data_IF_841558802387
#
_entry.id   IF_841558802387
#
_cell.length_a   1.000
_cell.length_b   1.000
_cell.length_c   1.000
_cell.angle_alpha   90.00
_cell.angle_beta   90.00
_cell.angle_gamma   90.00
#
_symmetry.space_group_name_H-M   'P 1'
#
loop_
_entity.id
_entity.type
_entity.pdbx_description
1 polymer ?
#
# COMPACT_ATOMS: atom_id res chain seq x y z
N UNK A 1 10.56 -30.41 59.67
CA UNK A 1 9.09 -30.27 58.71
C UNK A 1 9.51 -28.84 58.04
N UNK A 2 9.63 -28.89 56.54
CA UNK A 2 10.26 -27.90 56.28
C UNK A 2 8.20 -27.30 55.21
N UNK A 3 8.42 -25.93 55.36
CA UNK A 3 6.95 -25.04 54.89
C UNK A 3 8.18 -23.64 54.06
N UNK A 4 8.72 -23.78 52.99
CA UNK A 4 8.80 -22.93 51.81
C UNK A 4 8.05 -22.66 51.31
N UNK A 5 7.45 -21.01 51.40
CA UNK A 5 6.35 -20.20 50.80
C UNK A 5 6.77 -19.77 49.40
N UNK A 6 7.00 -20.67 48.51
CA UNK A 6 7.00 -20.24 47.13
C UNK A 6 6.26 -19.25 47.27
N UNK A 7 6.91 -17.69 46.96
CA UNK A 7 6.02 -16.57 46.07
C UNK A 7 5.98 -16.60 44.89
N UNK A 8 4.89 -17.21 44.13
CA UNK A 8 4.65 -16.82 42.99
C UNK A 8 4.46 -15.79 42.02
N UNK A 9 5.60 -15.28 41.93
CA UNK A 9 5.80 -14.31 41.33
C UNK A 9 5.16 -13.89 39.73
N UNK A 10 4.18 -13.77 39.86
CA UNK A 10 3.23 -13.41 38.33
C UNK A 10 4.00 -12.41 37.46
N UNK A 11 4.57 -13.25 36.58
CA UNK A 11 5.52 -12.39 35.69
C UNK A 11 4.23 -12.24 34.68
N UNK A 12 3.28 -11.44 35.02
CA UNK A 12 2.59 -10.57 33.83
C UNK A 12 3.78 -9.96 32.74
N UNK A 13 3.92 -11.03 32.09
CA UNK A 13 4.77 -9.98 30.48
C UNK A 13 4.01 -9.26 30.73
N UNK A 14 3.79 -7.93 29.90
CA UNK A 14 3.01 -6.65 29.69
C UNK A 14 3.50 -6.71 28.43
N UNK A 15 2.74 -7.86 27.43
CA UNK A 15 2.78 -7.60 26.13
C UNK A 15 2.28 -6.43 25.68
N UNK A 16 3.54 -5.54 25.42
CA UNK A 16 3.47 -4.20 25.25
C UNK A 16 2.65 -4.51 23.34
N UNK A 17 1.30 -4.37 23.37
CA UNK A 17 0.50 -4.47 22.07
C UNK A 17 1.83 -3.81 21.05
N UNK A 18 1.84 -4.21 20.25
CA UNK A 18 2.73 -3.68 19.01
C UNK A 18 1.88 -3.29 18.17
N UNK A 19 1.64 -1.74 17.73
CA UNK A 19 0.99 -1.47 17.31
C UNK A 19 0.70 -1.91 16.28
N UNK A 20 -0.53 -1.94 14.88
CA UNK A 20 -0.24 -2.20 13.68
C UNK A 20 -1.02 -0.97 12.82
N UNK A 21 -0.54 -0.36 12.14
CA UNK A 21 -0.91 0.94 11.00
C UNK A 21 -1.56 0.04 9.71
N UNK A 22 -2.57 0.64 9.45
CA UNK A 22 -3.42 0.43 8.25
C UNK A 22 -3.41 1.65 7.90
N UNK A 23 -2.96 1.94 6.56
CA UNK A 23 -3.21 2.96 5.42
C UNK A 23 -4.10 2.49 4.16
N UNK A 24 -5.37 3.40 3.75
CA UNK A 24 -6.01 2.88 2.41
C UNK A 24 -6.01 4.87 1.84
N UNK A 25 -5.80 4.40 0.59
CA UNK A 25 -5.17 5.23 -0.42
C UNK A 25 -5.69 5.14 -1.41
N UNK A 26 -6.92 6.24 -2.23
CA UNK A 26 -7.15 5.97 -3.65
C UNK A 26 -6.29 7.33 -4.39
N UNK A 27 -5.00 6.52 -4.89
CA UNK A 27 -4.41 7.34 -5.78
C UNK A 27 -4.71 7.81 -6.96
N UNK A 28 -5.92 7.89 -6.91
CA UNK A 28 -6.57 8.79 -8.24
C UNK A 28 -6.19 8.82 -9.64
N UNK A 29 -6.31 7.49 -10.23
CA UNK A 29 -6.16 7.55 -11.69
C UNK A 29 -6.14 8.86 -12.46
N UNK A 30 -5.76 9.51 -13.41
CA UNK A 30 -5.74 10.80 -13.64
C UNK A 30 -7.06 11.00 -14.69
N UNK A 31 -7.14 9.28 -15.22
CA UNK A 31 -8.18 9.20 -16.62
C UNK A 31 -9.22 9.20 -16.03
N UNK A 32 -9.47 9.19 -15.13
CA UNK A 32 -11.29 8.98 -13.94
C UNK A 32 -10.81 10.75 -13.70
N UNK A 33 -10.49 11.08 -12.95
CA UNK A 33 -10.26 12.44 -12.46
C UNK A 33 -10.33 13.13 -13.68
N UNK A 34 -10.19 12.95 -15.39
CA UNK A 34 -10.31 14.23 -16.08
C UNK A 34 -11.65 13.65 -16.94
N UNK A 35 -12.03 12.38 -16.46
CA UNK A 35 -13.47 12.11 -17.19
C UNK A 35 -14.67 12.43 -16.43
N UNK A 36 -14.44 12.62 -14.97
CA UNK A 36 -15.95 12.83 -13.95
C UNK A 36 -15.63 14.19 -13.49
N UNK A 37 -14.11 15.29 -13.70
CA UNK A 37 -14.28 16.20 -12.40
C UNK A 37 -13.42 17.25 -13.11
N UNK A 38 -12.95 17.35 -14.10
CA UNK A 38 -12.09 17.66 -14.90
C UNK A 38 -11.88 19.62 -14.63
N UNK A 39 -12.80 19.93 -14.55
CA UNK A 39 -13.25 21.44 -14.19
C UNK A 39 -12.78 21.70 -12.40
N UNK A 40 -12.98 21.16 -11.87
CA UNK A 40 -13.42 20.71 -10.75
C UNK A 40 -12.32 20.38 -9.51
N UNK A 41 -12.06 19.37 -10.01
CA UNK A 41 -10.69 18.54 -9.43
C UNK A 41 -9.01 19.05 -8.72
N UNK A 42 -9.56 19.21 -7.57
CA UNK A 42 -7.98 20.40 -7.18
C UNK A 42 -6.51 19.53 -7.06
N UNK A 43 -6.56 18.51 -7.39
CA UNK A 43 -5.33 17.61 -7.92
C UNK A 43 -5.32 17.93 -9.31
N UNK A 44 -5.71 18.14 -10.11
CA UNK A 44 -5.72 18.45 -11.37
C UNK A 44 -4.93 19.83 -11.47
N UNK A 45 -5.76 21.39 -10.81
CA UNK A 45 -5.07 22.08 -10.49
C UNK A 45 -4.05 22.23 -9.82
N UNK A 46 -3.52 21.62 -8.76
CA UNK A 46 -2.56 21.64 -7.93
C UNK A 46 -1.29 21.21 -8.57
N UNK A 47 -1.37 20.51 -9.60
CA UNK A 47 -0.79 20.19 -10.43
C UNK A 47 -0.11 20.27 -12.12
N UNK A 48 -1.34 21.45 -12.46
CA UNK A 48 -1.19 22.39 -13.74
C UNK A 48 -1.69 21.29 -14.87
N UNK A 49 -2.36 19.75 -14.99
CA UNK A 49 -2.52 18.91 -15.73
C UNK A 49 -3.01 20.09 -16.63
N UNK A 50 -3.80 20.92 -16.72
CA UNK A 50 -4.81 21.29 -17.20
C UNK A 50 -3.90 22.21 -18.60
N UNK A 51 -2.81 22.47 -18.36
CA UNK A 51 -1.41 23.40 -18.74
C UNK A 51 -0.63 22.45 -19.73
N UNK A 52 -0.07 21.26 -18.64
CA UNK A 52 0.63 20.59 -18.49
C UNK A 52 0.57 19.03 -18.56
N UNK A 53 -0.10 18.05 -19.55
CA UNK A 53 -0.47 17.04 -19.27
C UNK A 53 0.85 16.28 -18.90
N UNK A 54 2.57 16.27 -19.09
CA UNK A 54 3.30 15.81 -18.68
C UNK A 54 3.80 16.05 -17.14
N UNK A 55 2.86 17.16 -16.73
CA UNK A 55 2.76 17.29 -15.16
C UNK A 55 2.42 16.28 -14.46
N UNK A 56 1.71 15.23 -14.68
CA UNK A 56 1.39 14.01 -13.78
C UNK A 56 2.40 13.05 -13.50
N UNK A 57 3.46 13.32 -14.23
CA UNK A 57 5.18 12.76 -13.93
C UNK A 57 5.62 13.43 -12.51
N UNK A 58 4.84 14.75 -11.78
CA UNK A 58 5.21 15.09 -10.71
C UNK A 58 4.11 14.55 -10.16
N UNK A 59 3.34 14.72 -9.64
CA UNK A 59 2.10 13.92 -9.14
C UNK A 59 2.65 12.51 -8.83
N UNK A 60 3.11 11.69 -9.92
CA UNK A 60 3.29 10.30 -9.23
C UNK A 60 4.89 10.08 -8.65
N UNK A 61 5.77 10.90 -8.91
CA UNK A 61 6.73 11.01 -7.77
C UNK A 61 6.97 11.52 -6.79
N UNK A 62 5.95 12.63 -6.38
CA UNK A 62 5.05 12.65 -5.02
C UNK A 62 4.23 11.70 -4.31
N UNK A 63 3.67 10.83 -5.14
CA UNK A 63 3.14 9.68 -4.72
C UNK A 63 4.31 8.88 -3.86
N UNK A 64 5.13 8.49 -4.59
CA UNK A 64 6.22 7.80 -4.31
C UNK A 64 6.81 8.65 -2.98
N UNK A 65 7.00 9.82 -3.17
CA UNK A 65 7.86 10.49 -1.86
C UNK A 65 7.41 10.45 -0.61
N UNK A 66 5.68 10.63 -0.74
CA UNK A 66 4.77 10.52 0.61
C UNK A 66 4.89 8.50 1.15
N UNK A 67 4.88 7.83 0.23
CA UNK A 67 4.29 6.40 0.75
C UNK A 67 6.04 5.99 1.30
N UNK A 68 7.41 6.34 0.86
CA UNK A 68 8.53 6.39 1.32
C UNK A 68 8.61 7.02 2.40
N UNK A 69 8.01 8.12 2.70
CA UNK A 69 8.10 8.86 3.92
C UNK A 69 7.24 8.30 5.40
N UNK A 70 5.78 7.81 4.58
CA UNK A 70 4.83 6.64 5.46
C UNK A 70 5.95 5.85 6.02
N UNK A 71 6.52 4.87 5.35
CA UNK A 71 6.79 3.85 5.72
C UNK A 71 8.32 4.23 6.51
N UNK A 72 9.02 4.82 6.58
CA UNK A 72 9.98 5.14 7.34
C UNK A 72 9.43 5.89 8.52
N UNK A 73 8.44 6.52 8.45
CA UNK A 73 7.88 7.21 9.84
C UNK A 73 7.53 6.12 10.31
N UNK A 74 7.00 5.07 9.80
CA UNK A 74 6.66 3.67 10.81
C UNK A 74 7.51 2.60 10.90
N UNK A 75 8.94 3.21 10.48
CA UNK A 75 9.67 2.04 10.69
C UNK A 75 10.05 0.91 11.98
N UNK A 76 9.31 1.24 13.21
CA UNK A 76 9.20 0.47 14.08
C UNK A 76 8.00 -0.45 14.33
N UNK A 77 7.07 -0.12 13.66
CA UNK A 77 5.53 -0.89 13.35
C UNK A 77 5.32 -1.21 12.31
N UNK A 78 4.14 -2.59 13.15
CA UNK A 78 3.88 -3.06 11.00
C UNK A 78 2.48 -2.06 10.65
N UNK A 79 3.17 -2.24 9.25
CA UNK A 79 2.43 -1.07 8.57
C UNK A 79 1.40 -2.00 7.30
N UNK A 80 0.63 -1.99 7.15
CA UNK A 80 -0.02 -2.33 5.67
C UNK A 80 -0.83 -1.48 4.89
N UNK A 81 -0.29 -0.56 3.75
CA UNK A 81 -0.66 0.53 2.43
C UNK A 81 -1.46 -0.11 1.52
N UNK A 82 -2.45 0.02 1.39
CA UNK A 82 -3.17 0.03 0.57
C UNK A 82 -3.74 0.83 -0.83
N UNK A 83 -3.29 0.60 -1.64
CA UNK A 83 -3.68 1.54 -3.06
C UNK A 83 -4.61 1.53 -3.81
N UNK A 84 -5.47 1.87 -4.26
CA UNK A 84 -6.40 1.60 -5.36
C UNK A 84 -6.43 2.54 -6.53
N UNK A 85 -6.64 2.30 -7.70
CA UNK A 85 -6.72 2.93 -8.68
C UNK A 85 -5.25 3.46 -9.42
N UNK A 86 -4.00 2.38 -8.91
CA UNK A 86 -3.09 2.79 -9.62
C UNK A 86 -3.14 2.78 -11.11
N UNK A 87 -2.18 3.85 -11.26
CA UNK A 87 -1.65 3.64 -12.89
C UNK A 87 -0.36 2.99 -12.93
N UNK A 88 -0.40 2.25 -14.30
CA UNK A 88 0.68 1.36 -14.53
C UNK A 88 1.91 1.94 -14.50
N UNK A 89 2.15 3.40 -14.77
CA UNK A 89 3.63 4.03 -14.97
C UNK A 89 4.11 3.77 -13.47
N UNK A 90 3.43 4.41 -12.27
CA UNK A 90 3.11 4.22 -10.85
C UNK A 90 3.82 2.68 -10.15
N UNK A 91 3.39 1.69 -11.29
CA UNK A 91 4.10 0.09 -10.35
C UNK A 91 5.35 -0.06 -10.92
N UNK A 92 6.30 0.21 -11.33
CA UNK A 92 7.85 -0.08 -11.41
C UNK A 92 8.17 1.35 -10.19
N UNK A 93 8.09 2.19 -10.33
CA UNK A 93 8.32 3.47 -9.06
C UNK A 93 8.14 2.95 -7.97
N UNK A 94 6.48 1.93 -7.78
CA UNK A 94 6.58 1.57 -6.13
C UNK A 94 7.75 0.68 -5.97
N UNK A 95 7.69 -0.41 -7.04
CA UNK A 95 8.88 -1.51 -6.75
C UNK A 95 10.07 -0.93 -6.42
N UNK A 96 10.48 0.00 -7.29
CA UNK A 96 12.05 0.91 -6.77
C UNK A 96 12.06 1.11 -5.50
N UNK A 97 10.93 1.85 -5.39
CA UNK A 97 10.96 1.87 -3.41
C UNK A 97 11.28 1.37 -2.92
N UNK A 98 10.27 0.45 -3.11
CA UNK A 98 10.12 -1.21 -2.04
C UNK A 98 11.49 -1.50 -2.14
N UNK A 99 12.33 -1.50 -2.92
CA UNK A 99 13.64 -2.37 -3.16
C UNK A 99 14.92 -1.69 -2.76
N UNK A 100 14.72 -0.30 -2.91
CA UNK A 100 15.68 0.75 -2.32
C UNK A 100 15.58 0.84 -0.83
N UNK A 101 14.32 0.13 0.20
CA UNK A 101 14.08 0.18 1.24
C UNK A 101 15.16 -0.44 2.19
N UNK A 102 15.67 -1.60 1.35
CA UNK A 102 16.95 -2.29 1.94
C UNK A 102 18.02 -1.51 1.85
N UNK A 103 18.42 -0.79 3.42
CA UNK A 103 19.58 0.10 3.35
C UNK A 103 19.97 1.22 4.42
N UNK A 104 19.60 0.94 5.28
CA UNK A 104 19.71 2.75 6.30
C UNK A 104 18.80 2.44 7.51
N UNK A 105 18.10 1.63 7.91
CA UNK A 105 17.53 1.27 8.93
C UNK A 105 16.56 0.44 9.47
N UNK A 106 16.25 -0.29 8.28
CA UNK A 106 15.31 -1.57 8.45
C UNK A 106 15.87 -3.07 8.85
N UNK A 107 15.26 -4.09 9.35
CA UNK A 107 15.96 -5.66 9.02
C UNK A 107 15.27 -6.27 8.41
N UNK A 108 13.95 -5.30 7.65
CA UNK A 108 13.41 -6.34 6.78
C UNK A 108 13.17 -5.30 5.30
N UNK A 109 12.48 -6.20 4.63
CA UNK A 109 12.02 -5.53 3.50
C UNK A 109 10.25 -5.86 2.92
N UNK A 110 9.79 -4.34 2.92
CA UNK A 110 8.18 -4.29 2.63
C UNK A 110 7.94 -5.38 1.24
N UNK A 111 6.91 -6.08 1.50
CA UNK A 111 6.48 -6.61 0.20
C UNK A 111 5.65 -6.09 -0.18
N UNK A 112 5.75 -6.09 -1.84
CA UNK A 112 4.31 -5.39 -2.67
C UNK A 112 3.76 -6.85 -3.47
N UNK A 113 2.27 -6.59 -3.25
CA UNK A 113 1.45 -7.05 -4.05
C UNK A 113 0.94 -6.73 -5.10
N UNK A 114 0.22 -7.10 -6.31
CA UNK A 114 -0.26 -5.88 -7.73
C UNK A 114 -1.60 -7.15 -7.87
N UNK A 115 -2.73 -6.21 -7.99
CA UNK A 115 -3.79 -7.11 -8.95
C UNK A 115 -4.57 -5.82 -9.79
N UNK A 116 -3.68 -6.28 -11.49
CA UNK A 116 -4.42 -5.48 -12.19
C UNK A 116 -5.74 -5.56 -12.94
N UNK A 117 -6.81 -4.50 -13.32
CA UNK A 117 -8.06 -4.77 -13.51
C UNK A 117 -7.69 -5.59 -14.96
N UNK A 118 -8.63 -6.15 -15.73
CA UNK A 118 -8.64 -5.98 -17.06
C UNK A 118 -9.43 -5.04 -18.11
N UNK A 119 -10.14 -4.13 -17.03
CA UNK A 119 -10.57 -2.96 -17.69
C UNK A 119 -9.49 -1.91 -18.10
N UNK A 120 -9.34 -1.34 -19.02
CA UNK A 120 -8.68 0.05 -19.34
C UNK A 120 -8.88 1.01 -19.21
N UNK A 121 -9.05 2.00 -18.43
CA UNK A 121 -9.62 3.38 -18.22
C UNK A 121 -9.09 4.12 -19.70
N UNK A 122 -9.94 5.14 -19.93
CA UNK A 122 -9.89 5.83 -21.31
C UNK A 122 -9.98 7.24 -20.87
N UNK A 123 -9.58 8.20 -21.71
CA UNK A 123 -9.96 9.67 -21.77
C UNK A 123 -11.29 9.52 -22.86
N UNK A 124 -12.52 10.41 -22.82
CA UNK A 124 -13.05 10.47 -23.56
C UNK A 124 -12.70 11.50 -24.57
N UNK A 125 -13.17 10.86 -25.96
CA UNK A 125 -12.90 11.81 -27.19
C UNK A 125 -13.05 13.29 -27.12
N UNK A 126 -11.79 13.77 -27.08
CA UNK A 126 -11.62 15.36 -26.91
C UNK A 126 -10.85 16.02 -26.23
N UNK A 127 -10.36 15.39 -25.24
CA UNK A 127 -9.61 15.97 -23.98
C UNK A 127 -8.60 15.27 -23.99
N UNK A 128 -7.52 16.31 -24.80
CA UNK A 128 -5.83 16.61 -24.50
C UNK A 128 -4.77 15.41 -24.59
N UNK A 129 -3.75 15.28 -24.67
CA UNK A 129 -2.54 14.47 -24.98
C UNK A 129 -2.52 13.20 -24.06
N UNK A 130 -1.28 12.33 -24.57
CA UNK A 130 -1.26 10.98 -23.74
C UNK A 130 -0.70 11.04 -21.57
N UNK A 131 -1.51 10.75 -21.22
CA UNK A 131 -0.68 11.34 -19.29
C UNK A 131 0.62 9.50 -19.06
N UNK A 132 -0.06 8.97 -19.61
CA UNK A 132 1.00 7.14 -19.05
C UNK A 132 1.05 6.94 -19.99
N UNK A 133 2.09 6.28 -19.87
CA UNK A 133 2.73 5.02 -20.96
C UNK A 133 1.87 3.96 -20.71
N UNK A 134 1.80 3.53 -19.92
CA UNK A 134 0.79 2.30 -19.44
C UNK A 134 -0.51 2.90 -18.50
N UNK A 135 -1.53 3.05 -18.98
CA UNK A 135 -2.92 3.55 -18.43
C UNK A 135 -3.31 2.12 -18.16
N UNK A 136 -3.07 0.89 -17.72
CA UNK A 136 -3.24 -0.18 -16.29
C UNK A 136 -3.87 0.39 -15.14
N UNK A 137 -4.82 0.17 -14.80
CA UNK A 137 -5.19 0.06 -13.03
C UNK A 137 -4.95 -1.28 -12.94
N UNK A 138 -4.41 -0.80 -11.80
CA UNK A 138 -4.29 -1.94 -10.66
C UNK A 138 -4.66 -1.79 -8.90
N UNK A 139 -4.98 -2.32 -8.05
CA UNK A 139 -4.54 -2.64 -6.55
C UNK A 139 -3.52 -2.87 -6.17
N UNK A 140 -2.93 -1.80 -5.48
CA UNK A 140 -1.44 -2.78 -4.89
C UNK A 140 -1.68 -2.54 -3.37
N UNK A 141 -1.06 -3.72 -2.95
CA UNK A 141 -0.70 -3.57 -1.18
C UNK A 141 0.61 -3.46 -1.22
N UNK A 142 0.75 -3.07 -0.01
CA UNK A 142 2.27 -2.53 0.62
C UNK A 142 2.65 -3.44 2.10
N UNK A 143 3.22 -4.44 2.21
CA UNK A 143 3.30 -4.72 3.71
C UNK A 143 4.64 -4.67 4.30
N UNK A 144 4.69 -4.14 5.46
CA UNK A 144 6.15 -4.14 6.19
C UNK A 144 6.04 -4.64 7.44
N UNK A 145 6.41 -5.28 7.84
CA UNK A 145 6.73 -5.99 9.30
C UNK A 145 8.24 -5.76 10.05
N UNK A 146 8.38 -4.83 10.56
CA UNK A 146 9.68 -4.82 11.18
C UNK A 146 10.62 -6.35 12.21
N UNK A 147 9.49 -6.73 12.88
CA UNK A 147 9.70 -8.02 13.43
C UNK A 147 10.09 -9.32 12.21
N UNK A 148 9.52 -9.07 11.52
CA UNK A 148 9.56 -10.58 10.36
C UNK A 148 11.00 -10.89 9.83
N UNK A 149 11.65 -11.91 10.55
CA UNK A 149 12.73 -12.52 10.06
C UNK A 149 12.30 -12.72 9.11
N UNK A 150 13.57 -12.81 7.69
CA UNK A 150 13.38 -13.61 6.38
C UNK A 150 13.84 -15.02 6.90
N UNK A 151 13.45 -15.80 7.45
CA UNK A 151 13.02 -17.45 7.27
C UNK A 151 11.99 -17.30 6.02
N UNK A 152 12.63 -17.49 5.13
CA UNK A 152 12.32 -18.17 3.44
C UNK A 152 11.00 -18.52 3.58
N UNK A 153 10.07 -16.91 3.02
CA UNK A 153 8.72 -17.39 2.47
C UNK A 153 8.97 -17.89 0.94
N UNK A 154 9.69 -19.27 0.88
CA UNK A 154 9.54 -19.82 -0.56
C UNK A 154 8.45 -21.52 -0.20
N UNK A 155 8.64 -22.18 0.72
CA UNK A 155 7.79 -22.68 1.54
C UNK A 155 6.13 -22.88 1.62
N UNK A 156 6.03 -21.54 1.97
CA UNK A 156 4.57 -21.29 2.76
C UNK A 156 3.69 -20.54 1.25
N UNK A 157 4.65 -20.42 0.10
CA UNK A 157 3.85 -20.04 -1.23
C UNK A 157 3.21 -21.04 -2.28
N UNK A 158 4.05 -22.39 -1.99
CA UNK A 158 2.79 -23.40 -3.34
C UNK A 158 2.02 -23.81 -2.06
N UNK A 159 1.76 -23.68 -1.06
CA UNK A 159 0.80 -24.47 0.23
C UNK A 159 -0.26 -22.84 -0.45
N UNK A 160 0.02 -22.02 0.01
CA UNK A 160 -1.25 -20.81 -0.25
C UNK A 160 -1.91 -20.78 -1.45
N UNK A 161 -1.51 -20.81 -2.51
CA UNK A 161 -2.53 -21.21 -3.62
C UNK A 161 -3.61 -22.24 -3.42
N UNK A 162 -3.76 -22.80 -2.53
CA UNK A 162 -4.54 -24.10 -2.20
C UNK A 162 -5.35 -23.88 -1.09
N UNK A 163 -5.22 -22.53 -0.16
CA UNK A 163 -6.00 -22.41 1.14
C UNK A 163 -6.35 -21.28 1.11
N UNK A 164 -6.05 -20.14 0.05
CA UNK A 164 -6.76 -18.76 0.13
C UNK A 164 -8.39 -18.98 -0.05
N UNK A 165 -9.35 -20.45 0.03
CA UNK A 165 -10.76 -20.53 -0.18
C UNK A 165 -10.78 -21.13 1.29
N UNK A 166 -10.84 -20.85 2.63
CA UNK A 166 -11.39 -21.31 3.52
C UNK A 166 -11.38 -20.62 4.38
N UNK A 167 -11.90 -19.34 4.93
CA UNK A 167 -11.99 -18.48 6.10
C UNK A 167 -13.43 -17.60 5.74
N UNK A 168 -14.69 -18.39 6.20
CA UNK A 168 -16.03 -17.96 6.38
C UNK A 168 -16.47 -17.33 7.15
N UNK A 169 -15.30 -16.05 7.73
CA UNK A 169 -15.43 -15.23 9.26
C UNK A 169 -15.60 -13.90 9.02
N UNK A 170 -15.02 -13.59 7.67
CA UNK A 170 -15.14 -12.02 7.65
C UNK A 170 -16.50 -11.46 7.52
N UNK A 171 -17.28 -10.89 9.39
CA UNK A 171 -18.28 -10.57 9.75
C UNK A 171 -18.78 -9.02 8.58
N UNK A 172 -18.62 -8.81 7.92
CA UNK A 172 -19.02 -7.67 7.12
C UNK A 172 -20.11 -6.88 7.87
N UNK A 173 -20.03 -5.97 8.89
CA UNK A 173 -20.65 -5.01 9.04
C UNK A 173 -21.13 -4.09 7.84
N UNK A 174 -22.17 -3.67 7.27
CA UNK A 174 -21.93 -2.51 6.43
C UNK A 174 -22.28 -1.56 7.27
N UNK A 175 -21.66 -0.38 6.52
CA UNK A 175 -22.21 1.07 7.00
C UNK A 175 -23.28 1.53 7.17
N UNK A 176 -23.55 2.33 8.57
CA UNK A 176 -25.14 2.32 8.71
C UNK A 176 -25.51 3.96 7.80
N UNK A 177 -26.93 4.29 7.13
CA UNK A 177 -26.95 4.96 6.52
C UNK A 177 -26.77 6.20 7.07
#
# INVERSE_FOLDING_TARGET
MNRSSVEETDSSTNKTQQGFVVISWNVLHMIHEINYVYDASPVIEQYSIKENWSNETLRLNDIIKILNDLLIKNAMTECFICLQEVPGDLLPMLRKMVDAHVGSVLTSKPLIYTHTYSRKPQIRNRQGGFLYSDSNESLVTIHYNPNAVFTEIKSGLENAEKHFLIDDQILWTPCPS
#
